data_IF_599462783331
#
_entry.id   IF_599462783331
#
_cell.length_a   1.000
_cell.length_b   1.000
_cell.length_c   1.000
_cell.angle_alpha   90.00
_cell.angle_beta   90.00
_cell.angle_gamma   90.00
#
_symmetry.space_group_name_H-M   'P 1'
#
loop_
_entity.id
_entity.type
_entity.pdbx_description
1 polymer ?
#
# COMPACT_ATOMS: atom_id res chain seq x y z
N UNK A 1 -3.06 -18.63 3.41
CA UNK A 1 -2.43 -19.34 2.13
C UNK A 1 -0.68 -19.59 3.07
N UNK A 2 -0.28 -20.64 3.31
CA UNK A 2 1.13 -21.08 3.67
C UNK A 2 1.79 -21.24 2.18
N UNK A 3 3.50 -20.22 2.02
CA UNK A 3 4.01 -20.67 0.61
C UNK A 3 4.23 -19.73 0.10
N UNK A 4 3.26 -18.99 -0.37
CA UNK A 4 3.33 -17.66 -0.88
C UNK A 4 4.68 -16.71 -0.59
N UNK A 5 5.40 -15.97 -1.34
CA UNK A 5 6.47 -15.10 -1.26
C UNK A 5 5.69 -14.04 -0.90
N UNK A 6 6.42 -13.17 0.17
CA UNK A 6 6.49 -11.52 -0.13
C UNK A 6 6.93 -11.03 -1.00
N UNK A 7 6.10 -10.01 -1.53
CA UNK A 7 6.87 -8.76 -2.29
C UNK A 7 7.84 -8.33 -1.95
N UNK A 8 9.16 -8.14 -2.60
CA UNK A 8 9.98 -6.82 -2.46
C UNK A 8 9.82 -5.32 -3.16
N UNK A 9 9.55 -4.16 -1.80
CA UNK A 9 9.20 -3.19 -2.66
C UNK A 9 10.42 -2.51 -2.37
N UNK A 10 10.95 -1.35 -3.33
CA UNK A 10 12.25 -0.81 -3.58
C UNK A 10 12.45 0.51 -2.26
N UNK A 11 13.70 0.17 -1.83
CA UNK A 11 14.27 0.88 -1.01
C UNK A 11 14.24 2.57 -1.50
N UNK A 12 14.20 3.85 -0.78
CA UNK A 12 14.23 4.85 -1.27
C UNK A 12 15.15 5.33 -2.18
N UNK A 13 16.13 4.20 -2.39
CA UNK A 13 17.46 5.08 -2.87
C UNK A 13 17.39 3.61 -4.64
N UNK A 14 15.85 2.84 -4.26
CA UNK A 14 15.87 2.15 -5.70
C UNK A 14 16.23 0.88 -5.50
N UNK A 15 17.06 0.55 -4.43
CA UNK A 15 17.79 -0.86 -4.43
C UNK A 15 16.23 -1.75 -4.01
N UNK A 16 16.48 -3.01 -3.54
CA UNK A 16 15.50 -4.09 -3.20
C UNK A 16 16.34 -4.91 -2.30
N UNK A 17 15.37 -4.73 -1.07
CA UNK A 17 16.05 -5.74 0.13
C UNK A 17 16.39 -7.31 -0.65
N UNK A 18 16.84 -8.05 -0.24
CA UNK A 18 17.42 -9.50 -0.49
C UNK A 18 15.47 -10.25 0.07
N UNK A 19 15.80 -11.33 -1.07
CA UNK A 19 14.74 -12.43 -0.48
C UNK A 19 14.35 -13.41 -1.51
N UNK A 20 13.27 -14.06 -1.91
CA UNK A 20 12.88 -15.26 -2.23
C UNK A 20 11.48 -14.82 -3.12
N UNK A 21 11.01 -13.34 -2.84
CA UNK A 21 9.63 -12.94 -3.71
C UNK A 21 9.62 -12.39 -4.61
N UNK A 22 8.92 -11.72 -5.59
CA UNK A 22 9.23 -10.91 -7.17
C UNK A 22 9.19 -9.61 -6.05
N UNK A 23 10.55 -8.57 -7.45
CA UNK A 23 10.14 -7.55 -6.92
C UNK A 23 9.20 -6.50 -7.79
N UNK A 24 8.75 -6.12 -6.76
CA UNK A 24 7.27 -5.22 -7.57
C UNK A 24 7.48 -3.74 -7.20
N UNK A 25 7.06 -2.40 -8.20
CA UNK A 25 7.13 -1.48 -8.52
C UNK A 25 6.29 -0.73 -8.15
N UNK A 26 4.62 -1.06 -8.13
CA UNK A 26 3.56 -0.47 -7.70
C UNK A 26 2.39 -1.53 -7.75
N UNK A 27 1.69 -0.94 -6.92
CA UNK A 27 0.29 -1.81 -6.45
C UNK A 27 -0.32 -2.66 -7.77
N UNK A 28 -0.53 -1.89 -9.16
CA UNK A 28 -0.96 -2.62 -10.08
C UNK A 28 -0.24 -4.19 -10.38
N UNK A 29 1.18 -4.36 -10.56
CA UNK A 29 2.10 -5.26 -10.94
C UNK A 29 1.80 -6.43 -9.60
N UNK A 30 1.96 -5.73 -8.71
CA UNK A 30 1.53 -6.91 -7.38
C UNK A 30 0.45 -7.17 -7.63
N UNK A 31 -0.72 -7.05 -7.85
CA UNK A 31 -2.38 -7.34 -7.83
C UNK A 31 -2.26 -8.80 -8.99
N UNK A 32 -2.13 -8.14 -10.10
CA UNK A 32 -1.50 -8.85 -10.90
C UNK A 32 -0.84 -10.35 -10.43
N UNK A 33 -0.05 -10.38 -9.69
CA UNK A 33 1.12 -11.44 -9.54
C UNK A 33 0.66 -11.92 -8.31
N UNK A 34 -0.66 -11.69 -7.65
CA UNK A 34 -1.19 -12.18 -6.52
C UNK A 34 -1.98 -13.59 -7.54
N UNK A 35 -2.87 -12.32 -7.98
CA UNK A 35 -3.85 -13.48 -9.17
C UNK A 35 -3.31 -14.25 -9.96
N UNK A 36 -2.21 -14.27 -10.21
CA UNK A 36 -1.65 -15.90 -11.04
C UNK A 36 -0.58 -16.26 -9.61
N UNK A 37 -1.11 -16.50 -8.44
CA UNK A 37 -0.57 -17.11 -7.39
C UNK A 37 1.07 -17.27 -7.14
N UNK A 38 1.66 -15.97 -7.48
CA UNK A 38 3.28 -16.18 -7.50
C UNK A 38 3.78 -15.10 -6.17
N UNK A 39 2.78 -14.69 -5.81
CA UNK A 39 2.78 -13.72 -4.05
C UNK A 39 1.76 -13.60 -3.85
N UNK A 40 1.55 -12.77 -1.98
CA UNK A 40 0.93 -12.87 -1.05
C UNK A 40 1.25 -11.45 -0.52
N UNK A 41 0.39 -10.79 -0.52
CA UNK A 41 0.56 -9.31 0.69
C UNK A 41 -0.70 -9.00 1.57
N UNK A 42 -0.01 -8.01 2.28
CA UNK A 42 -1.11 -7.35 3.72
C UNK A 42 -0.91 -6.39 3.32
N UNK A 43 -2.27 -5.72 3.22
CA UNK A 43 -2.41 -4.08 3.05
C UNK A 43 -3.33 -3.86 3.93
N UNK A 44 -3.76 -2.27 4.14
CA UNK A 44 -5.06 -1.43 4.94
C UNK A 44 -5.80 -2.31 3.96
N UNK A 45 -6.91 -1.94 4.68
CA UNK A 45 -8.46 -2.43 4.43
C UNK A 45 -8.88 -1.51 3.38
N UNK A 46 -8.68 0.02 3.36
CA UNK A 46 -8.85 0.45 2.59
C UNK A 46 -8.62 -0.11 1.14
N UNK A 47 -7.28 -0.92 0.85
CA UNK A 47 -7.30 -1.70 -0.44
C UNK A 47 -7.89 -2.08 -0.73
N UNK A 48 -8.78 -3.25 -0.27
CA UNK A 48 -10.01 -3.96 -0.50
C UNK A 48 -10.66 -3.26 -1.78
N UNK A 49 -11.12 -2.06 -2.24
CA UNK A 49 -11.91 -1.44 -3.15
C UNK A 49 -11.47 -1.56 -4.51
N UNK A 50 -9.68 -1.67 -4.45
CA UNK A 50 -9.16 -1.67 -5.71
C UNK A 50 -8.93 -3.66 -5.95
N UNK A 51 -9.36 -4.88 -5.37
CA UNK A 51 -8.94 -5.85 -5.68
C UNK A 51 -10.26 -6.51 -6.87
N UNK A 52 -9.79 -7.10 -7.73
CA UNK A 52 -10.47 -7.54 -8.87
C UNK A 52 -10.91 -8.94 -8.43
N UNK A 53 -11.84 -9.81 -9.17
CA UNK A 53 -12.74 -10.66 -9.13
C UNK A 53 -11.53 -12.08 -8.65
N UNK A 54 -10.28 -11.55 -9.20
CA UNK A 54 -9.91 -13.07 -8.99
C UNK A 54 -8.63 -12.90 -7.78
N UNK A 55 -8.87 -12.08 -6.79
CA UNK A 55 -8.22 -11.57 -5.43
C UNK A 55 -9.32 -12.29 -4.51
N UNK A 56 -9.09 -12.89 -3.44
CA UNK A 56 -9.58 -12.76 -2.02
C UNK A 56 -8.31 -12.01 -0.98
N UNK A 57 -9.31 -11.24 -0.04
CA UNK A 57 -8.93 -10.31 1.17
C UNK A 57 -9.45 -11.70 2.24
N UNK A 58 -8.31 -11.68 3.19
CA UNK A 58 -8.29 -12.23 4.11
C UNK A 58 -8.25 -11.39 5.95
N UNK A 59 -8.84 -11.53 6.54
CA UNK A 59 -8.46 -10.51 7.31
C UNK A 59 -7.65 -10.82 8.18
N UNK A 60 -6.57 -9.82 9.02
CA UNK A 60 -5.30 -10.04 9.96
C UNK A 60 -5.96 -9.17 11.23
N UNK A 61 -6.52 -9.84 12.15
CA UNK A 61 -6.85 -9.35 13.40
C UNK A 61 -6.01 -8.67 13.86
N UNK A 62 -4.67 -8.97 13.83
CA UNK A 62 -3.48 -8.86 14.58
C UNK A 62 -2.76 -7.50 14.01
N UNK A 63 -3.24 -7.14 13.16
CA UNK A 63 -2.12 -6.34 12.29
C UNK A 63 -1.92 -4.91 13.13
N UNK A 64 -0.69 -4.11 12.83
CA UNK A 64 -0.63 -3.01 13.55
C UNK A 64 -1.62 -1.67 12.94
N UNK A 65 -2.18 -0.82 13.18
CA UNK A 65 -2.10 0.40 12.26
C UNK A 65 -1.56 1.08 11.47
N UNK A 66 -2.02 1.43 10.00
CA UNK A 66 -1.61 2.25 9.19
C UNK A 66 -2.33 3.35 9.51
N UNK A 67 -1.23 4.09 9.56
CA UNK A 67 -1.63 6.09 9.68
C UNK A 67 -1.46 6.40 7.67
N UNK A 68 -2.23 7.05 7.43
CA UNK A 68 -2.29 7.86 6.09
C UNK A 68 -1.88 9.23 6.61
N UNK A 69 -0.91 10.00 6.05
CA UNK A 69 -0.18 11.20 6.59
C UNK A 69 -0.59 12.42 4.84
N UNK A 70 -0.81 13.21 5.20
CA UNK A 70 -0.72 14.37 4.42
C UNK A 70 0.58 15.40 5.14
N UNK A 71 1.72 15.83 3.84
CA UNK A 71 2.94 16.26 3.93
C UNK A 71 3.15 17.38 3.29
N UNK A 72 3.82 18.74 4.00
CA UNK A 72 4.22 20.11 3.43
C UNK A 72 5.22 20.53 3.88
N UNK A 73 5.74 21.32 3.35
CA UNK A 73 7.04 21.97 4.05
C UNK A 73 6.55 22.85 5.06
N UNK A 74 7.33 22.86 5.96
CA UNK A 74 7.14 23.67 7.24
C UNK A 74 6.36 24.92 7.57
N UNK A 75 7.44 25.43 6.42
CA UNK A 75 7.03 27.19 5.89
C UNK A 75 5.88 27.04 4.94
N UNK A 76 5.27 26.69 4.30
CA UNK A 76 3.92 26.49 3.32
C UNK A 76 3.59 27.71 3.65
N UNK A 77 2.71 28.64 2.97
CA UNK A 77 1.65 29.61 3.26
C UNK A 77 0.31 29.24 1.97
N UNK A 78 0.61 27.86 1.07
CA UNK A 78 -0.06 27.64 0.36
C UNK A 78 -1.85 27.46 0.86
N UNK A 79 -2.79 28.49 0.49
CA UNK A 79 -4.20 28.74 1.22
C UNK A 79 -4.91 26.84 0.19
N UNK A 80 -4.10 26.28 -1.03
CA UNK A 80 -4.98 25.19 -1.51
C UNK A 80 -4.38 24.08 -0.68
N UNK A 81 -3.30 24.14 -0.19
CA UNK A 81 -2.82 22.81 0.50
C UNK A 81 -3.74 22.88 1.67
N UNK A 82 -3.77 23.99 2.37
CA UNK A 82 -4.59 24.59 3.71
C UNK A 82 -6.03 23.74 3.60
N UNK A 83 -6.59 24.13 2.24
CA UNK A 83 -8.09 23.16 1.71
C UNK A 83 -8.28 22.37 1.59
N UNK A 84 -7.31 21.84 0.67
CA UNK A 84 -6.93 20.31 0.74
C UNK A 84 -6.71 18.95 2.11
N UNK A 85 -6.19 19.86 3.02
CA UNK A 85 -5.87 19.22 4.77
C UNK A 85 -7.39 19.45 5.40
N UNK A 86 -8.21 20.80 5.38
CA UNK A 86 -9.62 20.74 6.21
C UNK A 86 -10.19 19.65 5.62
N UNK A 87 -10.19 19.87 4.01
CA UNK A 87 -11.45 18.74 3.28
C UNK A 87 -11.12 17.75 3.57
N UNK A 88 -10.00 16.85 3.12
CA UNK A 88 -9.69 15.62 3.72
C UNK A 88 -9.81 15.12 5.30
N UNK A 89 -9.70 16.09 6.43
CA UNK A 89 -9.82 15.39 7.26
C UNK A 89 -11.02 15.89 8.10
N UNK A 90 -12.06 16.42 7.28
CA UNK A 90 -13.06 16.53 8.08
C UNK A 90 -14.30 15.55 7.40
N UNK A 91 -13.76 14.65 6.56
CA UNK A 91 -14.27 12.92 6.13
C UNK A 91 -13.89 11.80 6.77
N UNK A 92 -13.45 12.20 8.02
CA UNK A 92 -13.26 10.82 8.75
C UNK A 92 -13.98 10.35 9.53
#
# INVERSE_FOLDING_TARGET
MPGLPLPRWPNPDGTYPPGPGPQVRDHAQLLQLVGLGRACAVSPESCRAQLHGDLAAVPVLDAPKVTTVIAWPPHSRSRAVADLVRTATHLQ
#
